data_IF_862151306009
#
_entry.id   IF_862151306009
#
_cell.length_a   1.000
_cell.length_b   1.000
_cell.length_c   1.000
_cell.angle_alpha   90.00
_cell.angle_beta   90.00
_cell.angle_gamma   90.00
#
_symmetry.space_group_name_H-M   'P 1'
#
loop_
_entity.id
_entity.type
_entity.pdbx_description
1 polymer ?
#
# COMPACT_ATOMS: atom_id res chain seq x y z
N UNK A 1 15.57 12.90 5.20
CA UNK A 1 16.00 12.49 3.25
C UNK A 1 17.56 12.11 3.05
N UNK A 2 18.53 12.96 3.85
CA UNK A 2 20.32 13.11 3.89
C UNK A 2 19.90 11.16 4.32
N UNK A 3 19.72 10.74 5.20
CA UNK A 3 20.10 9.46 5.40
C UNK A 3 19.46 8.17 4.79
N UNK A 4 18.51 8.38 3.90
CA UNK A 4 17.68 7.27 3.30
C UNK A 4 19.10 7.36 1.86
N UNK A 5 19.22 8.84 1.42
CA UNK A 5 19.71 8.56 0.12
C UNK A 5 21.45 7.74 0.80
N UNK A 6 21.80 7.93 1.99
CA UNK A 6 23.26 6.74 1.73
C UNK A 6 22.96 5.51 2.37
N UNK A 7 21.76 5.11 2.73
CA UNK A 7 21.13 3.94 3.02
C UNK A 7 20.93 3.41 1.53
N UNK A 8 20.62 3.73 0.66
CA UNK A 8 19.97 3.14 -0.60
C UNK A 8 22.06 3.52 -1.52
N UNK A 9 22.28 4.16 -1.15
CA UNK A 9 24.13 4.43 -1.65
C UNK A 9 24.58 2.70 -1.15
N UNK A 10 24.63 2.47 0.20
CA UNK A 10 25.48 1.53 1.41
C UNK A 10 24.76 0.34 0.41
N UNK A 11 23.53 0.18 0.18
CA UNK A 11 22.34 -1.18 -0.65
C UNK A 11 22.62 -1.36 -1.48
N UNK A 12 23.40 -0.55 -2.66
CA UNK A 12 23.88 -0.39 -4.21
C UNK A 12 25.34 -1.15 -4.35
N UNK A 13 26.34 -1.33 -3.21
CA UNK A 13 27.22 -1.66 -2.67
C UNK A 13 27.05 -3.23 -2.31
N UNK A 14 25.78 -3.57 -2.09
CA UNK A 14 26.03 -4.65 -1.53
C UNK A 14 25.89 -4.85 -0.18
N UNK A 15 26.11 -3.88 0.27
CA UNK A 15 25.54 -4.20 2.05
C UNK A 15 24.16 -4.30 2.57
N UNK A 16 23.93 -5.44 3.31
CA UNK A 16 23.42 -6.16 3.23
C UNK A 16 22.35 -5.63 4.66
N UNK A 17 23.09 -5.20 5.80
CA UNK A 17 22.57 -4.01 6.81
C UNK A 17 22.15 -3.03 6.36
N UNK A 18 22.55 -2.39 5.66
CA UNK A 18 21.61 -1.04 5.32
C UNK A 18 20.22 -1.59 4.49
N UNK A 19 19.95 -2.60 4.35
CA UNK A 19 18.96 -3.07 3.08
C UNK A 19 18.16 -3.74 4.60
N UNK A 20 18.58 -4.46 5.66
CA UNK A 20 17.69 -4.12 7.10
C UNK A 20 16.97 -2.99 7.85
N UNK A 21 18.30 -2.14 7.43
CA UNK A 21 17.63 -1.32 8.01
C UNK A 21 16.34 0.04 7.88
N UNK A 22 16.66 -0.21 6.06
CA UNK A 22 15.65 0.44 5.40
C UNK A 22 13.79 -0.45 5.43
N UNK A 23 14.39 -1.95 5.55
CA UNK A 23 13.44 -2.64 6.19
C UNK A 23 12.56 -2.30 7.72
N UNK A 24 13.28 -2.57 8.39
CA UNK A 24 13.14 -2.24 9.65
C UNK A 24 12.37 -0.67 10.12
N UNK A 25 13.10 0.15 8.92
CA UNK A 25 12.14 1.44 9.38
C UNK A 25 10.91 1.87 8.58
N UNK A 26 10.95 1.20 7.61
CA UNK A 26 9.91 1.33 6.79
C UNK A 26 8.63 0.31 7.00
N UNK A 27 8.70 -1.28 7.62
CA UNK A 27 7.50 -1.89 7.26
C UNK A 27 6.55 -2.17 7.84
N UNK A 28 6.42 -1.32 9.52
CA UNK A 28 5.24 -0.61 9.89
C UNK A 28 4.35 0.31 9.65
N UNK A 29 4.88 0.73 9.40
CA UNK A 29 4.72 1.89 8.26
C UNK A 29 3.79 1.50 7.00
N UNK A 30 3.91 0.44 6.28
CA UNK A 30 4.25 -0.05 5.07
C UNK A 30 2.74 -1.27 5.06
N UNK A 31 2.96 -1.70 6.48
CA UNK A 31 1.90 -2.89 6.77
C UNK A 31 0.63 -2.07 7.26
N UNK A 32 0.96 -1.00 7.95
CA UNK A 32 -0.73 -0.31 8.27
C UNK A 32 -0.84 -0.22 6.70
N UNK A 33 -0.51 1.01 5.89
CA UNK A 33 -0.67 1.31 4.74
C UNK A 33 -1.63 0.52 3.84
N UNK A 34 -0.78 -0.56 3.44
CA UNK A 34 -1.34 -1.72 3.04
C UNK A 34 -2.58 -2.16 3.16
N UNK A 35 -2.74 -2.56 4.61
CA UNK A 35 -3.75 -3.07 5.63
C UNK A 35 -5.03 -1.56 5.65
N UNK A 36 -4.96 -0.29 5.59
CA UNK A 36 -5.79 0.14 5.04
C UNK A 36 -6.31 0.43 3.81
N UNK A 37 -5.74 -0.36 2.55
CA UNK A 37 -5.70 0.15 1.49
C UNK A 37 -6.79 -1.69 0.66
N UNK A 38 -5.95 -2.84 1.41
CA UNK A 38 -6.56 -4.31 1.12
C UNK A 38 -7.91 -4.24 2.46
N UNK A 39 -7.99 -3.84 3.32
CA UNK A 39 -8.39 -4.44 4.12
C UNK A 39 -8.41 -5.59 5.29
N UNK A 40 -6.96 -6.33 4.36
CA UNK A 40 -6.89 -7.46 5.29
C UNK A 40 -5.42 -7.56 4.84
N UNK A 41 -5.11 -8.76 6.51
CA UNK A 41 -3.98 -8.07 7.05
C UNK A 41 -3.09 -9.86 5.93
N UNK A 42 -3.24 -10.87 5.44
CA UNK A 42 -2.01 -11.68 5.07
C UNK A 42 -2.26 -11.05 3.49
N UNK A 43 -3.22 -10.33 2.97
CA UNK A 43 -2.83 -9.51 1.68
C UNK A 43 -2.11 -8.90 1.57
N UNK A 44 -1.99 -7.88 2.85
CA UNK A 44 -1.22 -6.30 3.23
C UNK A 44 0.07 -7.06 3.85
N UNK A 45 0.69 -7.95 3.96
CA UNK A 45 2.03 -8.84 4.19
C UNK A 45 2.53 -9.03 2.81
N UNK A 46 1.94 -9.97 2.17
CA UNK A 46 2.47 -10.37 1.05
C UNK A 46 2.95 -8.66 0.44
N UNK A 47 2.28 -7.67 0.33
CA UNK A 47 2.22 -6.92 -0.66
C UNK A 47 3.42 -6.29 -0.48
N UNK A 48 3.87 -6.10 1.21
CA UNK A 48 4.94 -5.61 1.34
C UNK A 48 6.12 -6.53 1.28
N UNK A 49 6.19 -7.66 1.68
CA UNK A 49 6.95 -8.52 1.20
C UNK A 49 7.43 -8.27 -0.14
N UNK A 50 6.30 -8.53 -1.05
CA UNK A 50 6.79 -8.16 -2.71
C UNK A 50 7.75 -7.06 -3.23
N UNK A 51 7.00 -6.19 -2.32
CA UNK A 51 7.60 -4.88 -2.53
C UNK A 51 9.09 -4.65 -2.01
N UNK A 52 9.18 -5.15 -1.03
CA UNK A 52 10.84 -5.10 -0.81
C UNK A 52 11.53 -6.10 -1.24
N UNK A 53 10.92 -7.05 -1.79
CA UNK A 53 12.12 -8.08 -2.87
C UNK A 53 12.23 -7.82 -4.12
N UNK A 54 11.14 -6.93 -4.20
CA UNK A 54 11.35 -5.75 -6.26
C UNK A 54 12.48 -4.87 -5.70
N UNK A 55 12.21 -4.21 -4.72
CA UNK A 55 13.38 -2.97 -3.95
C UNK A 55 14.51 -3.71 -4.24
N UNK A 56 14.50 -4.77 -3.26
CA UNK A 56 16.20 -5.05 -3.56
C UNK A 56 16.60 -6.01 -4.45
N UNK A 57 16.03 -6.38 -5.53
CA UNK A 57 16.03 -6.67 -6.70
C UNK A 57 16.58 -5.97 -8.01
N UNK A 58 15.92 -4.82 -7.61
CA UNK A 58 15.97 -3.40 -8.24
C UNK A 58 16.99 -2.32 -8.11
N UNK A 59 17.51 -2.57 -6.91
CA UNK A 59 18.54 -1.49 -5.88
C UNK A 59 19.59 -0.96 -6.73
N UNK A 60 20.31 -2.15 -7.73
CA UNK A 60 21.42 -1.44 -8.52
C UNK A 60 21.26 -0.41 -9.38
N UNK A 61 19.92 -0.33 -9.94
CA UNK A 61 19.28 0.45 -10.66
C UNK A 61 18.61 1.49 -10.40
N UNK A 62 18.64 1.37 -9.04
CA UNK A 62 17.05 2.53 -8.41
C UNK A 62 17.75 3.65 -8.53
N UNK A 63 17.15 4.66 -8.66
CA UNK A 63 17.49 6.05 -8.56
C UNK A 63 16.97 6.49 -7.27
N UNK A 64 17.15 7.27 -6.24
CA UNK A 64 16.24 8.26 -5.55
C UNK A 64 15.65 9.59 -6.14
N UNK A 65 15.12 9.91 -6.34
CA UNK A 65 15.21 11.17 -7.05
C UNK A 65 13.49 12.12 -5.67
N UNK A 66 13.25 11.21 -4.77
CA UNK A 66 12.29 11.97 -3.77
C UNK A 66 12.50 11.52 -2.29
N UNK A 67 11.42 11.44 -1.88
CA UNK A 67 11.55 10.68 -0.69
C UNK A 67 11.38 8.57 -0.87
N UNK A 68 12.45 7.89 -0.40
CA UNK A 68 12.12 6.85 -0.49
C UNK A 68 11.17 6.21 0.31
N UNK A 69 10.32 6.74 1.27
CA UNK A 69 9.07 6.82 1.85
C UNK A 69 7.76 6.84 0.87
N UNK A 70 7.50 7.75 -0.23
CA UNK A 70 6.82 8.62 -0.33
C UNK A 70 7.24 6.96 -1.60
N UNK A 71 8.06 6.61 -2.52
CA UNK A 71 8.55 6.17 -3.64
C UNK A 71 7.82 4.38 -2.82
N UNK A 72 8.39 3.98 -1.80
CA UNK A 72 7.54 2.64 -1.03
C UNK A 72 6.52 2.94 -0.77
N UNK A 73 5.69 3.85 -0.43
CA UNK A 73 4.26 4.14 -0.07
C UNK A 73 3.55 3.95 -1.85
N UNK A 74 3.94 4.62 -2.91
CA UNK A 74 3.57 4.35 -4.33
C UNK A 74 3.83 2.74 -4.49
N UNK A 75 4.75 2.52 -4.52
CA UNK A 75 5.13 0.44 -5.12
C UNK A 75 3.98 -0.69 -4.06
N UNK A 76 3.54 -0.01 -3.15
CA UNK A 76 2.58 -0.40 -1.99
C UNK A 76 1.06 -0.36 -2.56
N UNK A 77 0.66 0.77 -2.72
CA UNK A 77 -0.64 1.01 -3.78
C UNK A 77 -0.86 0.47 -4.99
N UNK A 78 0.63 0.57 -5.80
CA UNK A 78 0.13 0.44 -7.43
C UNK A 78 -0.14 -1.72 -7.08
N UNK A 79 0.82 -2.26 -6.20
CA UNK A 79 0.79 -3.51 -6.16
C UNK A 79 -0.49 -4.04 -5.56
N UNK A 80 -1.57 -3.30 -4.40
CA UNK A 80 -2.64 -3.35 -3.87
C UNK A 80 -3.72 -3.42 -4.83
N UNK A 81 -3.73 -2.17 -5.55
CA UNK A 81 -4.95 -1.83 -6.76
C UNK A 81 -4.47 -2.95 -7.64
N UNK A 82 -3.53 -3.29 -8.17
CA UNK A 82 -3.45 -4.86 -9.11
C UNK A 82 -3.82 -5.90 -8.78
N UNK A 83 -3.85 -6.21 -7.08
CA UNK A 83 -4.24 -7.34 -6.26
C UNK A 83 -5.71 -7.44 -6.32
N UNK A 84 -6.47 -6.18 -5.72
CA UNK A 84 -7.57 -6.08 -5.88
C UNK A 84 -8.67 -6.17 -7.32
N UNK A 85 -7.70 -5.72 -7.94
CA UNK A 85 -8.49 -5.50 -10.04
C UNK A 85 -8.52 -7.02 -10.13
N UNK A 86 -7.11 -7.71 -9.76
CA UNK A 86 -7.48 -9.54 -10.14
C UNK A 86 -8.48 -9.99 -9.60
N UNK A 87 -8.39 -10.07 -8.15
CA UNK A 87 -9.71 -10.38 -7.21
C UNK A 87 -11.02 -10.07 -7.60
N UNK A 88 -11.72 -8.92 -7.88
CA UNK A 88 -12.90 -8.53 -9.09
C UNK A 88 -12.86 -9.19 -9.77
N UNK A 89 -12.38 -9.53 -10.85
CA UNK A 89 -12.11 -10.53 -12.17
C UNK A 89 -12.25 -11.94 -11.65
N UNK A 90 -11.43 -12.33 -11.05
CA UNK A 90 -11.49 -13.63 -10.54
C UNK A 90 -13.14 -14.17 -9.83
N UNK A 91 -13.42 -13.11 -9.14
CA UNK A 91 -14.67 -13.38 -8.63
C UNK A 91 -16.22 -13.02 -9.64
N UNK A 92 -15.43 -12.08 -10.47
CA UNK A 92 -16.81 -11.96 -11.19
C UNK A 92 -16.88 -13.47 -12.47
N UNK A 93 -15.51 -13.78 -12.73
CA UNK A 93 -15.50 -15.20 -13.34
C UNK A 93 -16.11 -16.55 -12.80
N UNK A 94 -16.01 -16.73 -11.52
CA UNK A 94 -16.32 -17.56 -10.21
C UNK A 94 -18.05 -17.45 -10.49
N UNK A 95 -18.38 -16.06 -10.57
CA UNK A 95 -19.95 -15.57 -10.15
C UNK A 95 -20.72 -16.06 -11.52
N UNK A 96 -19.87 -16.36 -12.65
CA UNK A 96 -20.58 -16.17 -13.88
C UNK A 96 -20.65 -17.92 -14.37
N UNK A 97 -19.48 -18.69 -13.53
CA UNK A 97 -19.31 -20.61 -13.18
C UNK A 97 -20.30 -21.15 -12.04
N UNK A 98 -20.46 -20.56 -11.43
CA UNK A 98 -21.29 -21.31 -9.88
C UNK A 98 -22.30 -20.00 -9.58
N UNK A 99 -23.51 -20.55 -9.69
CA UNK A 99 -24.47 -20.07 -8.99
C UNK A 99 -24.54 -21.04 -7.63
N UNK A 100 -23.98 -20.56 -6.75
CA UNK A 100 -24.57 -20.57 -5.16
C UNK A 100 -22.85 -20.38 -4.53
N UNK A 101 -23.37 -19.45 -3.02
CA UNK A 101 -22.64 -19.32 -1.62
C UNK A 101 -21.16 -19.91 -2.07
N UNK A 102 -20.37 -18.52 -1.74
CA UNK A 102 -19.40 -18.33 -1.06
C UNK A 102 -18.86 -17.49 -0.32
N UNK A 103 -19.44 -16.91 1.37
CA UNK A 103 -18.96 -16.14 2.07
C UNK A 103 -17.52 -16.47 2.69
N UNK A 104 -16.56 -16.00 1.93
CA UNK A 104 -15.09 -16.28 2.24
C UNK A 104 -14.56 -15.73 3.39
N UNK A 105 -15.59 -15.77 4.59
CA UNK A 105 -15.25 -15.51 6.06
C UNK A 105 -13.78 -16.52 6.32
N UNK A 106 -12.37 -15.95 6.61
CA UNK A 106 -11.59 -16.36 7.16
C UNK A 106 -10.94 -15.93 7.95
N UNK A 107 -11.35 -16.30 9.36
CA UNK A 107 -11.01 -16.05 10.73
C UNK A 107 -9.68 -16.49 11.02
N UNK A 108 -8.54 -15.89 10.40
CA UNK A 108 -7.51 -16.16 10.49
C UNK A 108 -6.11 -15.16 11.47
N UNK A 109 -5.94 -14.85 12.60
CA UNK A 109 -5.37 -14.52 13.80
C UNK A 109 -5.76 -12.76 13.85
N UNK A 110 -6.82 -12.87 14.83
CA UNK A 110 -6.79 -11.86 15.90
C UNK A 110 -5.45 -11.55 16.62
N UNK A 111 -4.92 -10.42 16.06
CA UNK A 111 -4.07 -9.83 16.86
C UNK A 111 -5.27 -9.38 17.52
N UNK A 112 -4.73 -8.47 19.15
CA UNK A 112 -6.12 -7.79 19.93
C UNK A 112 -5.94 -6.69 19.50
N UNK A 113 -6.96 -6.25 18.01
CA UNK A 113 -7.26 -5.32 17.36
C UNK A 113 -7.97 -4.29 18.85
N UNK A 114 -7.65 -3.15 19.06
CA UNK A 114 -8.83 -2.04 19.95
C UNK A 114 -9.63 -2.06 19.34
N UNK A 115 -11.11 -1.63 19.07
CA UNK A 115 -12.38 -1.66 19.61
C UNK A 115 -12.02 -0.17 18.35
N UNK A 116 -11.26 0.76 18.79
CA UNK A 116 -10.71 1.97 17.95
C UNK A 116 -10.27 1.81 16.48
N UNK A 117 -9.65 0.36 16.34
CA UNK A 117 -8.93 0.16 14.57
C UNK A 117 -9.72 -0.64 14.27
N UNK A 118 -10.58 -1.67 14.92
CA UNK A 118 -11.48 -1.62 14.26
C UNK A 118 -12.81 -1.03 13.62
N UNK A 119 -13.01 0.06 14.29
CA UNK A 119 -14.17 0.94 13.67
C UNK A 119 -13.21 1.82 12.85
N UNK A 120 -12.06 1.94 12.53
CA UNK A 120 -11.55 2.81 11.74
C UNK A 120 -11.43 1.94 10.77
N UNK A 121 -11.25 0.76 11.01
CA UNK A 121 -10.93 -0.11 9.38
C UNK A 121 -12.29 -0.54 8.69
N UNK A 122 -13.51 -0.78 9.59
CA UNK A 122 -15.21 -0.41 8.78
C UNK A 122 -15.49 0.90 8.15
N UNK A 123 -15.03 2.08 8.88
CA UNK A 123 -15.65 2.95 8.37
C UNK A 123 -14.52 3.45 7.07
N UNK A 124 -13.18 3.24 6.93
CA UNK A 124 -12.44 2.64 5.69
C UNK A 124 -12.98 1.71 4.90
N UNK A 125 -13.57 0.79 4.80
CA UNK A 125 -14.06 -0.13 4.24
C UNK A 125 -15.07 0.13 3.33
N UNK A 126 -15.90 1.37 4.19
CA UNK A 126 -17.25 1.82 3.74
C UNK A 126 -16.45 2.97 2.33
N UNK A 127 -15.49 3.17 2.53
CA UNK A 127 -15.14 4.05 1.88
C UNK A 127 -14.77 3.78 -0.11
N UNK A 128 -14.90 4.30 -0.79
CA UNK A 128 -15.08 4.10 -2.36
C UNK A 128 -12.71 4.05 -2.46
N UNK A 129 -12.37 2.68 -3.08
CA UNK A 129 -10.92 2.48 -2.29
C UNK A 129 -10.30 3.80 -3.55
N UNK A 130 -10.88 4.44 -4.41
CA UNK A 130 -9.96 5.62 -5.06
C UNK A 130 -9.72 6.73 -4.39
N UNK A 131 -10.68 7.29 -3.32
CA UNK A 131 -10.65 8.10 -2.16
C UNK A 131 -10.32 7.25 -0.78
N UNK A 132 -9.94 6.42 -0.80
CA UNK A 132 -9.44 5.62 0.41
C UNK A 132 -8.14 5.77 -0.02
N UNK A 133 -7.40 5.66 -1.09
CA UNK A 133 -6.32 5.42 -1.36
C UNK A 133 -5.68 6.91 -1.61
N UNK A 134 -6.33 8.00 -1.81
CA UNK A 134 -6.08 8.99 -1.73
C UNK A 134 -5.81 9.78 -0.29
N UNK A 135 -6.68 9.24 0.78
CA UNK A 135 -6.62 9.74 1.74
C UNK A 135 -5.37 9.09 2.53
N UNK A 136 -5.39 7.75 2.33
CA UNK A 136 -3.99 7.60 2.91
C UNK A 136 -2.75 7.48 2.28
N UNK A 137 -2.45 7.72 1.16
CA UNK A 137 -1.68 8.29 0.84
C UNK A 137 -0.81 9.52 1.60
N UNK A 138 -2.02 10.61 1.52
CA UNK A 138 -1.87 12.27 1.67
C UNK A 138 -1.47 12.12 3.43
N UNK A 139 -2.16 11.50 4.36
CA UNK A 139 -2.04 11.48 5.57
C UNK A 139 -0.78 10.93 6.00
N UNK A 140 -1.03 9.10 5.60
CA UNK A 140 -0.08 8.23 5.98
C UNK A 140 0.89 8.32 5.65
N UNK A 141 1.53 8.77 4.27
CA UNK A 141 2.39 8.76 3.30
C UNK A 141 2.86 10.31 3.72
N UNK A 142 2.22 11.21 4.03
CA UNK A 142 2.73 12.55 3.70
C UNK A 142 2.69 13.23 2.16
N UNK A 143 2.44 12.04 1.41
CA UNK A 143 2.15 12.55 -0.08
C UNK A 143 1.62 14.09 -0.34
N UNK A 144 2.14 15.07 -1.39
CA UNK A 144 1.24 15.78 -1.62
C UNK A 144 0.55 15.47 -3.05
N UNK A 145 -0.86 16.16 -2.73
CA UNK A 145 -1.79 15.61 -3.66
C UNK A 145 -1.23 15.93 -5.29
N UNK A 146 -0.44 16.25 -5.74
CA UNK A 146 0.08 16.38 -6.88
C UNK A 146 0.93 15.08 -7.38
N UNK A 147 1.60 14.16 -6.32
CA UNK A 147 2.24 13.57 -6.58
C UNK A 147 1.23 12.04 -6.31
N UNK A 148 0.21 12.21 -5.59
CA UNK A 148 -0.81 11.25 -6.18
C UNK A 148 -1.85 11.49 -6.87
N UNK A 149 -1.94 12.39 -7.61
CA UNK A 149 -2.53 12.90 -9.22
C UNK A 149 -1.61 12.04 -10.02
N UNK A 150 -0.41 12.44 -10.14
CA UNK A 150 0.74 11.39 -11.19
C UNK A 150 1.00 10.31 -10.93
N UNK A 151 0.74 9.62 -9.51
CA UNK A 151 0.69 8.31 -9.66
C UNK A 151 -0.88 7.71 -9.86
N UNK A 152 -2.32 8.17 -9.63
CA UNK A 152 -3.46 7.67 -10.60
C UNK A 152 -3.47 7.72 -11.77
N UNK A 153 -2.80 8.82 -12.21
CA UNK A 153 -3.12 9.20 -13.77
C UNK A 153 -4.07 10.17 -13.83
N UNK A 154 -4.52 11.11 -12.72
CA UNK A 154 -5.21 11.80 -12.64
C UNK A 154 -5.43 13.31 -12.74
N UNK A 155 -6.46 14.45 -12.95
CA UNK A 155 -6.30 15.47 -12.68
C UNK A 155 -6.08 16.24 -10.84
N UNK A 156 -5.38 17.29 -11.23
CA UNK A 156 -5.48 17.96 -9.68
C UNK A 156 -6.52 17.93 -9.03
N UNK A 157 -7.89 18.19 -9.69
CA UNK A 157 -8.97 18.43 -9.26
C UNK A 157 -9.86 17.79 -8.73
N UNK A 158 -9.68 16.25 -9.64
CA UNK A 158 -10.04 14.54 -9.42
C UNK A 158 -9.55 14.63 -8.02
N UNK A 159 -7.87 14.41 -7.70
CA UNK A 159 -7.83 14.13 -6.46
C UNK A 159 -8.35 15.24 -4.99
N UNK A 160 -8.08 16.21 -5.40
CA UNK A 160 -9.21 17.27 -4.19
C UNK A 160 -10.68 16.62 -4.21
N UNK A 161 -11.43 16.01 -5.32
CA UNK A 161 -12.88 15.61 -5.27
C UNK A 161 -12.33 14.71 -3.98
N UNK A 162 -12.10 13.54 -4.42
CA UNK A 162 -11.70 12.31 -3.80
C UNK A 162 -11.41 12.48 -2.49
N UNK A 163 -10.48 13.36 -1.98
CA UNK A 163 -10.13 14.03 -0.61
C UNK A 163 -11.02 14.20 -0.10
N UNK A 164 -11.84 15.41 -0.68
CA UNK A 164 -12.87 16.15 0.17
C UNK A 164 -14.35 14.64 0.30
N UNK A 165 -14.62 14.42 -0.75
CA UNK A 165 -15.60 13.33 -0.59
C UNK A 165 -15.66 12.12 0.27
N UNK A 166 -13.89 11.80 0.53
CA UNK A 166 -14.04 10.48 1.39
C UNK A 166 -13.88 10.52 3.44
N UNK A 167 -13.72 12.23 3.32
CA UNK A 167 -13.36 12.74 4.91
C UNK A 167 -15.19 12.79 5.34
#
# INVERSE_FOLDING_TARGET
MLQDKLLVIKCKCGNKDAMYRIYGKYKDFLLTLARGLTGEQELAEDIVHDVFVNFALSIKKFRLTGSLKGYLATCVSNLARDRIRTRIRQSAIIDLVMENDCESNNPSRKLIETEEIIKLRDALEQIPYEQREVILLHIKAGMKFREIAALQNQSLSTIHGRYRYGI
#
